data_IF_012536969485
#
_entry.id   IF_012536969485
#
_cell.length_a   1.000
_cell.length_b   1.000
_cell.length_c   1.000
_cell.angle_alpha   90.00
_cell.angle_beta   90.00
_cell.angle_gamma   90.00
#
_symmetry.space_group_name_H-M   'P 1'
#
loop_
_entity.id
_entity.type
_entity.pdbx_description
1 polymer ?
#
# COMPACT_ATOMS: atom_id res chain seq x y z
N UNK A 1 2.27 -20.71 -1.89
CA UNK A 1 3.08 -19.13 -1.02
C UNK A 1 3.94 -18.65 -0.98
N UNK A 2 5.19 -18.75 -0.89
CA UNK A 2 6.10 -18.08 -1.80
C UNK A 2 5.71 -16.66 -2.68
N UNK A 3 5.83 -17.20 -3.70
CA UNK A 3 5.21 -16.76 -5.00
C UNK A 3 4.39 -15.50 -4.94
N UNK A 4 2.84 -15.76 -4.24
CA UNK A 4 1.87 -15.22 -4.14
C UNK A 4 2.02 -13.73 -2.82
N UNK A 5 3.13 -13.76 -2.06
CA UNK A 5 3.19 -13.57 -1.44
C UNK A 5 4.60 -12.34 -1.76
N UNK A 6 5.16 -12.65 -2.77
CA UNK A 6 6.28 -11.47 -3.44
C UNK A 6 5.29 -10.82 -4.64
N UNK A 7 4.31 -11.19 -5.00
CA UNK A 7 3.54 -10.82 -5.84
C UNK A 7 2.51 -9.72 -5.47
N UNK A 8 2.05 -9.84 -4.23
CA UNK A 8 1.50 -9.33 -3.34
C UNK A 8 2.59 -7.50 -2.83
N UNK A 9 3.71 -8.10 -2.29
CA UNK A 9 4.82 -7.02 -1.89
C UNK A 9 4.96 -5.97 -3.13
N UNK A 10 5.20 -6.59 -3.96
CA UNK A 10 5.18 -5.99 -6.01
C UNK A 10 4.05 -5.18 -5.80
N UNK A 11 2.71 -5.29 -5.45
CA UNK A 11 1.60 -4.80 -5.91
C UNK A 11 2.08 -3.62 -4.75
N UNK A 12 1.77 -3.79 -3.76
CA UNK A 12 1.71 -2.84 -2.42
C UNK A 12 2.83 -1.88 -2.44
N UNK A 13 3.72 -2.08 -3.13
CA UNK A 13 4.88 -1.47 -3.22
C UNK A 13 4.78 -0.49 -4.85
N UNK A 14 4.35 -0.80 -5.81
CA UNK A 14 3.95 -0.29 -6.72
C UNK A 14 2.88 1.10 -6.53
N UNK A 15 2.04 0.68 -5.42
CA UNK A 15 0.53 1.60 -5.26
C UNK A 15 1.05 2.59 -4.14
N UNK A 16 2.40 2.38 -3.37
CA UNK A 16 3.03 2.90 -2.79
C UNK A 16 3.88 4.40 -3.46
N UNK A 17 4.34 3.75 -4.15
CA UNK A 17 5.47 4.82 -4.83
C UNK A 17 4.18 5.76 -5.97
N UNK A 18 3.56 5.01 -6.91
CA UNK A 18 1.95 5.72 -7.08
C UNK A 18 1.79 7.12 -6.61
N UNK A 19 1.37 6.92 -5.27
CA UNK A 19 0.53 7.62 -4.06
C UNK A 19 1.92 8.56 -4.07
N UNK A 20 3.46 8.04 -3.99
CA UNK A 20 4.53 9.10 -3.60
C UNK A 20 4.31 9.61 -4.80
N UNK A 21 4.61 9.69 -5.73
CA UNK A 21 4.54 10.56 -7.44
C UNK A 21 3.42 11.40 -7.30
N UNK A 22 2.01 11.39 -6.62
CA UNK A 22 1.46 12.35 -6.66
C UNK A 22 1.27 13.08 -5.04
N UNK A 23 2.02 13.03 -4.32
CA UNK A 23 2.27 13.60 -2.69
C UNK A 23 3.35 14.54 -2.79
N UNK A 24 4.59 14.46 -3.46
CA UNK A 24 5.83 14.94 -4.05
C UNK A 24 5.37 16.23 -4.07
N UNK A 25 4.77 16.97 -5.44
CA UNK A 25 3.88 17.68 -5.91
C UNK A 25 3.07 18.47 -5.65
N UNK A 26 2.14 17.57 -4.56
CA UNK A 26 1.28 18.27 -4.35
C UNK A 26 0.55 18.54 -2.70
N UNK A 27 2.16 18.34 -1.90
CA UNK A 27 2.30 18.81 -0.38
C UNK A 27 3.64 19.28 -0.23
N UNK A 28 4.72 18.89 -1.56
CA UNK A 28 5.94 18.88 -1.23
C UNK A 28 6.97 17.87 -0.42
N UNK A 29 8.37 18.28 -0.51
CA UNK A 29 8.98 17.14 -0.27
C UNK A 29 8.95 16.55 0.81
N UNK A 30 8.94 17.09 2.14
CA UNK A 30 8.71 17.35 4.04
C UNK A 30 8.04 15.92 3.91
N UNK A 31 6.20 16.28 3.05
CA UNK A 31 5.47 15.51 3.29
C UNK A 31 5.82 14.10 2.81
N UNK A 32 6.54 13.80 1.39
CA UNK A 32 6.91 12.55 1.03
C UNK A 32 8.06 12.24 1.84
N UNK A 33 8.91 12.93 2.52
CA UNK A 33 9.95 11.85 3.32
C UNK A 33 9.37 11.43 5.03
N UNK A 34 7.91 11.62 5.24
CA UNK A 34 6.95 11.48 6.10
C UNK A 34 6.34 10.24 5.88
N UNK A 35 5.55 10.49 4.47
CA UNK A 35 5.40 9.20 3.66
C UNK A 35 6.36 7.97 3.77
N UNK A 36 7.62 8.24 3.46
CA UNK A 36 8.18 6.96 3.40
C UNK A 36 8.79 6.70 4.80
N UNK A 37 8.86 6.93 5.56
CA UNK A 37 9.22 7.12 7.00
C UNK A 37 7.15 6.23 7.42
N UNK A 38 6.54 6.52 7.36
CA UNK A 38 5.03 5.85 7.47
C UNK A 38 4.04 5.64 6.42
N UNK A 39 4.42 4.27 6.20
CA UNK A 39 3.43 4.08 4.96
C UNK A 39 1.84 3.94 4.99
N UNK A 40 1.29 4.12 6.32
CA UNK A 40 0.11 4.70 6.54
C UNK A 40 -0.02 5.46 6.34
N UNK A 41 0.27 6.54 6.60
CA UNK A 41 0.71 8.33 6.22
C UNK A 41 0.32 8.37 4.43
N UNK A 42 0.88 7.69 4.28
CA UNK A 42 0.83 7.76 2.26
C UNK A 42 -0.28 6.83 2.16
N UNK A 43 -1.30 5.89 3.11
CA UNK A 43 -2.34 5.64 2.85
C UNK A 43 -3.45 6.38 2.91
N UNK A 44 -3.54 7.34 4.14
CA UNK A 44 -4.59 8.45 4.51
C UNK A 44 -4.10 8.97 3.58
N UNK A 45 -3.45 9.68 3.48
CA UNK A 45 -3.60 11.13 2.42
C UNK A 45 -3.34 10.22 1.01
N UNK A 46 -3.73 9.05 0.40
CA UNK A 46 -3.98 8.65 -0.95
C UNK A 46 -5.66 8.45 -0.56
N UNK A 47 -6.34 7.93 0.51
CA UNK A 47 -7.89 8.26 0.72
C UNK A 47 -8.31 9.31 0.45
N UNK A 48 -7.41 10.51 1.47
CA UNK A 48 -7.87 11.78 1.56
C UNK A 48 -8.06 12.11 0.31
N UNK A 49 -6.92 11.93 -0.84
CA UNK A 49 -7.39 12.69 -1.85
C UNK A 49 -7.92 11.83 -3.07
N UNK A 50 -8.61 10.81 -2.88
CA UNK A 50 -8.72 9.74 -3.77
C UNK A 50 -9.99 10.30 -4.81
N UNK A 51 -10.91 11.34 -4.30
CA UNK A 51 -11.90 11.62 -5.39
C UNK A 51 -11.30 13.23 -6.16
N UNK A 52 -9.74 13.89 -6.35
CA UNK A 52 -9.11 15.16 -6.40
C UNK A 52 -8.41 14.38 -7.45
N UNK A 53 -7.69 13.12 -7.55
CA UNK A 53 -7.16 13.04 -8.89
C UNK A 53 -7.99 11.80 -9.34
N UNK A 54 -7.38 11.53 -10.88
CA UNK A 54 -8.20 10.53 -11.75
C UNK A 54 -7.22 9.67 -11.56
N UNK A 55 -7.94 8.09 -11.19
CA UNK A 55 -7.36 7.17 -11.04
C UNK A 55 -7.16 6.17 -9.62
N UNK A 56 -6.66 7.56 -9.13
CA UNK A 56 -6.34 7.68 -7.52
C UNK A 56 -7.05 6.64 -6.52
N UNK A 57 -8.61 6.68 -6.77
CA UNK A 57 -9.20 5.86 -6.31
C UNK A 57 -9.19 4.33 -6.62
N UNK A 58 -9.27 4.08 -7.51
CA UNK A 58 -8.74 2.94 -8.36
C UNK A 58 -7.51 2.30 -7.60
N UNK A 59 -6.64 3.32 -7.36
CA UNK A 59 -5.66 2.56 -6.74
C UNK A 59 -4.95 2.43 -5.50
N UNK A 60 -5.96 2.83 -4.75
CA UNK A 60 -6.71 3.05 -3.26
C UNK A 60 -7.18 2.15 -3.14
N UNK A 61 -7.83 1.77 -3.85
CA UNK A 61 -9.01 0.10 -3.34
C UNK A 61 -7.99 -0.79 -3.93
N UNK A 62 -7.12 -1.29 -4.89
CA UNK A 62 -6.19 -2.23 -4.91
C UNK A 62 -5.00 -2.22 -4.30
N UNK A 63 -4.78 -1.21 -3.66
CA UNK A 63 -3.77 -1.21 -2.46
C UNK A 63 -4.43 -1.42 -0.87
N UNK A 64 -5.63 -1.03 -0.54
CA UNK A 64 -6.35 -2.01 0.58
C UNK A 64 -6.67 -3.27 0.22
N UNK A 65 -6.61 -3.74 -0.70
CA UNK A 65 -7.06 -5.05 -1.08
C UNK A 65 -5.63 -6.13 -1.14
N UNK A 66 -4.33 -5.68 -1.83
CA UNK A 66 -3.80 -5.72 -1.52
C UNK A 66 -2.69 -5.96 -0.04
N UNK A 67 -3.41 -5.06 0.69
CA UNK A 67 -2.94 -4.86 2.31
C UNK A 67 -3.47 -6.30 2.63
N UNK A 68 -5.02 -6.27 2.45
CA UNK A 68 -5.64 -6.98 3.33
C UNK A 68 -5.04 -8.74 2.96
N UNK A 69 -4.98 -8.96 1.75
CA UNK A 69 -4.87 -10.18 0.64
C UNK A 69 -3.68 -10.77 1.48
N UNK A 70 -2.34 -9.47 1.76
CA UNK A 70 -1.25 -9.76 1.92
C UNK A 70 -1.25 -10.22 3.94
N UNK A 71 -2.06 -9.68 4.37
CA UNK A 71 -2.22 -9.60 5.75
C UNK A 71 -2.75 -11.35 6.02
N UNK A 72 -4.35 -11.26 5.72
CA UNK A 72 -4.68 -12.78 5.17
C UNK A 72 -3.55 -13.77 5.08
N UNK A 73 -2.67 -13.89 3.78
CA UNK A 73 -2.15 -14.59 3.48
C UNK A 73 -0.41 -15.12 4.35
N UNK A 74 -0.23 -13.91 5.19
CA UNK A 74 1.03 -13.79 6.33
C UNK A 74 0.12 -14.89 7.56
N UNK A 75 -1.25 -14.31 7.76
CA UNK A 75 -1.76 -14.92 9.00
C UNK A 75 -2.10 -16.31 8.62
N UNK A 76 -2.41 -17.11 7.74
CA UNK A 76 -2.41 -18.63 7.22
C UNK A 76 -1.14 -19.07 6.72
N UNK A 77 0.19 -18.50 6.61
CA UNK A 77 1.44 -18.92 6.86
C UNK A 77 1.96 -18.90 7.93
N UNK A 78 1.44 -18.55 9.29
CA UNK A 78 2.11 -18.44 10.01
C UNK A 78 1.12 -19.75 11.23
N UNK A 79 -0.16 -19.24 10.69
CA UNK A 79 -1.07 -20.73 11.50
C UNK A 79 -0.12 -22.14 10.69
N UNK A 80 0.25 -22.36 9.60
CA UNK A 80 0.70 -23.87 9.14
C UNK A 80 1.84 -23.78 9.53
N UNK A 81 3.00 -23.08 10.28
CA UNK A 81 3.97 -23.26 10.94
C UNK A 81 3.41 -23.23 12.41
N UNK A 82 2.55 -23.07 13.07
CA UNK A 82 2.01 -23.47 14.48
C UNK A 82 1.46 -24.63 14.55
N UNK A 83 1.04 -25.51 13.45
CA UNK A 83 0.44 -26.44 13.38
C UNK A 83 0.96 -27.76 13.32
N UNK A 84 2.34 -27.77 13.33
CA UNK A 84 3.25 -28.95 13.43
C UNK A 84 3.25 -29.35 14.74
#
# INVERSE_FOLDING_TARGET
MVILAYLAWLVNLVCWIFVLTKMFPAKGALHGILAILCGLYAFIWGWQNSSKYENMRNVMIVWSIAVVVSAITNQAAISSAMGG
#
